data_IF_421803019249
#
_entry.id   IF_421803019249
#
_cell.length_a   1.000
_cell.length_b   1.000
_cell.length_c   1.000
_cell.angle_alpha   90.00
_cell.angle_beta   90.00
_cell.angle_gamma   90.00
#
_symmetry.space_group_name_H-M   'P 1'
#
loop_
_entity.id
_entity.type
_entity.pdbx_description
1 polymer ?
#
# COMPACT_ATOMS: atom_id res chain seq x y z
N UNK A 1 1.15 7.68 13.84
CA UNK A 1 2.51 7.70 14.11
C UNK A 1 2.65 8.53 12.54
N UNK A 2 2.71 7.88 12.14
CA UNK A 2 3.88 8.74 10.73
C UNK A 2 2.97 10.49 10.80
N UNK A 3 1.94 10.53 10.75
CA UNK A 3 0.90 11.63 10.24
C UNK A 3 1.44 12.86 11.63
N UNK A 4 1.64 11.93 12.64
CA UNK A 4 1.81 13.11 14.21
C UNK A 4 3.32 13.69 14.07
N UNK A 5 4.04 12.96 13.60
CA UNK A 5 5.60 13.17 13.62
C UNK A 5 5.37 14.46 12.75
N UNK A 6 5.35 14.16 11.53
CA UNK A 6 4.60 14.94 10.28
C UNK A 6 4.24 16.83 10.59
N UNK A 7 3.41 16.00 11.52
CA UNK A 7 2.12 17.52 12.15
C UNK A 7 3.27 18.30 13.36
N UNK A 8 3.93 17.88 14.35
CA UNK A 8 5.08 18.02 15.06
C UNK A 8 6.12 19.36 14.52
N UNK A 9 6.50 18.37 13.60
CA UNK A 9 7.75 19.31 12.89
C UNK A 9 7.00 19.99 11.98
N UNK A 10 5.63 20.51 11.20
CA UNK A 10 5.02 21.25 10.84
C UNK A 10 4.57 22.33 11.95
N UNK A 11 4.28 22.38 13.02
CA UNK A 11 3.84 23.41 14.21
C UNK A 11 4.71 23.59 14.97
N UNK A 12 6.13 23.77 14.80
CA UNK A 12 7.24 23.85 15.54
C UNK A 12 7.58 25.28 14.78
N UNK A 13 7.36 26.04 15.60
CA UNK A 13 7.96 27.83 14.99
C UNK A 13 9.77 27.46 14.64
N UNK A 14 10.13 26.61 14.44
CA UNK A 14 11.87 26.84 13.99
C UNK A 14 12.12 27.52 12.93
N UNK A 15 13.00 28.44 12.91
CA UNK A 15 13.36 29.20 11.78
C UNK A 15 13.99 28.47 10.60
N UNK A 16 13.55 28.95 9.26
CA UNK A 16 13.05 27.67 8.15
C UNK A 16 14.39 27.39 7.79
N UNK A 17 15.51 27.90 8.10
CA UNK A 17 17.12 27.79 7.71
C UNK A 17 16.99 25.88 8.70
N UNK A 18 16.78 25.84 9.61
CA UNK A 18 15.92 24.34 10.44
C UNK A 18 15.38 23.69 9.90
N UNK A 19 13.78 24.16 9.28
CA UNK A 19 12.63 23.26 8.94
C UNK A 19 13.34 22.44 7.84
N UNK A 20 14.20 23.08 6.73
CA UNK A 20 13.74 22.26 5.41
C UNK A 20 14.57 21.30 5.73
N UNK A 21 16.14 20.95 6.43
CA UNK A 21 16.52 20.32 7.17
C UNK A 21 15.63 19.13 7.40
N UNK A 22 15.22 19.80 8.45
CA UNK A 22 14.57 18.19 9.60
C UNK A 22 13.20 17.65 8.23
N UNK A 23 12.74 18.59 7.75
CA UNK A 23 11.68 18.18 6.58
C UNK A 23 12.15 17.25 6.13
N UNK A 24 13.32 17.05 5.30
CA UNK A 24 14.09 16.82 4.40
C UNK A 24 14.43 15.03 4.76
N UNK A 25 14.84 15.45 6.31
CA UNK A 25 15.99 14.13 6.94
C UNK A 25 14.53 13.34 7.24
N UNK A 26 12.92 14.16 7.62
CA UNK A 26 12.18 13.17 8.58
C UNK A 26 11.38 12.72 7.10
N UNK A 27 11.32 13.33 5.97
CA UNK A 27 10.67 12.70 5.03
C UNK A 27 11.51 11.41 3.92
N UNK A 28 12.98 11.98 4.03
CA UNK A 28 13.70 10.95 3.81
C UNK A 28 13.74 9.09 5.18
N UNK A 29 13.32 9.38 6.20
CA UNK A 29 13.26 8.44 7.03
C UNK A 29 11.43 7.60 6.79
N UNK A 30 10.60 8.52 6.59
CA UNK A 30 9.36 8.26 6.26
C UNK A 30 9.60 7.28 4.51
N UNK A 31 10.21 7.71 3.95
CA UNK A 31 10.65 7.14 2.44
C UNK A 31 11.16 5.93 2.77
N UNK A 32 12.07 5.92 3.63
CA UNK A 32 13.09 4.24 4.14
C UNK A 32 12.18 3.30 4.87
N UNK A 33 10.87 4.05 5.50
CA UNK A 33 10.04 3.06 5.91
C UNK A 33 8.87 2.15 4.87
N UNK A 34 9.59 0.79 4.60
CA UNK A 34 9.09 0.03 4.19
C UNK A 34 8.02 -0.06 4.84
N UNK A 35 6.40 -0.27 4.59
CA UNK A 35 5.72 -1.35 5.31
C UNK A 35 6.16 -2.55 5.12
N UNK A 36 6.07 -3.20 6.35
CA UNK A 36 6.61 -4.12 6.99
C UNK A 36 5.72 -5.56 6.36
N UNK A 37 6.32 -5.82 5.26
CA UNK A 37 5.22 -7.51 4.99
C UNK A 37 5.04 -8.46 5.90
N UNK A 38 4.26 -7.99 6.47
CA UNK A 38 3.51 -9.13 7.75
C UNK A 38 3.00 -10.52 6.73
N UNK A 39 3.04 -11.37 5.29
CA UNK A 39 3.11 -12.25 4.78
C UNK A 39 4.41 -12.69 4.29
N UNK A 40 4.13 -14.07 5.07
CA UNK A 40 5.01 -14.75 4.31
C UNK A 40 5.06 -15.38 2.79
N UNK A 41 5.91 -15.49 1.69
CA UNK A 41 5.88 -15.42 0.16
C UNK A 41 4.94 -16.34 -0.16
N UNK A 42 4.42 -17.43 0.44
CA UNK A 42 3.12 -18.24 0.26
C UNK A 42 2.17 -17.36 0.09
N UNK A 43 1.97 -17.34 1.31
CA UNK A 43 0.54 -16.64 1.23
C UNK A 43 0.73 -15.32 0.37
N UNK A 44 1.73 -14.42 -0.09
CA UNK A 44 1.56 -13.67 -1.29
C UNK A 44 1.26 -13.66 -2.55
N UNK A 45 1.52 -15.60 -2.85
CA UNK A 45 1.22 -16.16 -4.24
C UNK A 45 0.22 -16.35 -4.27
N UNK A 46 -0.73 -16.91 -2.64
CA UNK A 46 -1.77 -17.17 -3.07
C UNK A 46 -3.06 -15.97 -3.27
N UNK A 47 -2.34 -14.97 -2.23
CA UNK A 47 -2.85 -13.87 -2.16
C UNK A 47 -3.38 -12.81 -3.92
N UNK A 48 -1.85 -12.77 -4.50
CA UNK A 48 -2.30 -12.89 -5.76
C UNK A 48 -2.94 -13.14 -6.90
N UNK A 49 -3.24 -14.91 -6.24
CA UNK A 49 -4.10 -15.89 -7.46
C UNK A 49 -5.66 -15.37 -6.98
N UNK A 50 -5.75 -15.03 -6.13
CA UNK A 50 -6.85 -14.43 -5.18
C UNK A 50 -7.56 -13.28 -5.59
N UNK A 51 -6.50 -12.43 -6.20
CA UNK A 51 -6.63 -11.16 -6.49
C UNK A 51 -7.27 -11.54 -8.36
N UNK A 52 -6.71 -11.83 -8.71
CA UNK A 52 -7.01 -12.55 -10.16
C UNK A 52 -8.40 -13.34 -10.43
N UNK A 53 -9.16 -13.82 -9.30
CA UNK A 53 -10.12 -14.64 -9.46
C UNK A 53 -11.50 -13.38 -8.95
N UNK A 54 -12.11 -13.58 -9.90
CA UNK A 54 -13.40 -12.78 -10.36
C UNK A 54 -14.62 -13.44 -9.19
N UNK A 55 -14.75 -13.79 -8.95
CA UNK A 55 -15.64 -14.38 -7.99
C UNK A 55 -15.40 -14.58 -6.64
N UNK A 56 -14.01 -13.93 -6.28
CA UNK A 56 -13.78 -13.18 -4.76
C UNK A 56 -13.94 -12.15 -4.95
N UNK A 57 -14.70 -11.51 -3.63
CA UNK A 57 -14.08 -10.06 -3.55
C UNK A 57 -13.60 -9.86 -2.22
N UNK A 58 -12.18 -8.86 -2.07
CA UNK A 58 -11.63 -8.68 -1.12
C UNK A 58 -11.37 -7.28 -0.34
N UNK A 59 -12.33 -7.21 0.77
CA UNK A 59 -12.56 -6.39 1.79
C UNK A 59 -11.95 -5.35 2.51
N UNK A 60 -11.59 -4.44 2.95
CA UNK A 60 -10.52 -3.99 4.20
C UNK A 60 -11.76 -4.23 5.26
N UNK A 61 -11.10 -4.86 6.09
CA UNK A 61 -12.24 -4.80 7.28
C UNK A 61 -11.85 -3.34 8.89
N UNK A 62 -13.10 -2.92 9.15
CA UNK A 62 -13.10 -2.00 10.17
C UNK A 62 -11.82 -2.61 11.22
N UNK A 63 -11.53 -3.53 11.69
CA UNK A 63 -11.05 -4.30 13.32
C UNK A 63 -9.23 -4.80 12.32
N UNK A 64 -8.50 -3.89 12.96
CA UNK A 64 -7.14 -4.42 12.84
C UNK A 64 -6.34 -4.78 11.94
N UNK A 65 -6.15 -3.89 10.79
CA UNK A 65 -5.68 -4.23 8.92
C UNK A 65 -6.23 -5.44 8.24
N UNK A 66 -6.86 -6.10 9.05
CA UNK A 66 -7.70 -7.12 8.54
C UNK A 66 -8.46 -6.94 7.24
N UNK A 67 -8.28 -7.86 6.35
CA UNK A 67 -9.09 -8.32 4.83
C UNK A 67 -10.19 -9.07 5.18
N UNK A 68 -10.95 -9.06 4.50
CA UNK A 68 -12.11 -9.93 4.95
C UNK A 68 -12.37 -10.32 3.39
N UNK A 69 -12.72 -11.74 2.94
CA UNK A 69 -12.77 -12.68 1.77
C UNK A 69 -14.02 -13.19 1.66
N UNK A 70 -14.82 -12.77 0.66
CA UNK A 70 -16.33 -12.77 0.16
C UNK A 70 -16.51 -13.83 -0.85
N UNK A 71 -17.57 -14.62 -1.08
CA UNK A 71 -17.77 -15.04 -2.71
C UNK A 71 -18.90 -13.64 -3.34
N UNK A 72 -18.36 -13.44 -4.16
CA UNK A 72 -19.20 -12.42 -4.79
C UNK A 72 -20.76 -12.48 -4.95
N UNK A 73 -21.16 -13.52 -5.02
CA UNK A 73 -22.19 -13.63 -4.77
C UNK A 73 -23.14 -13.76 -3.33
N UNK A 74 -22.18 -14.37 -2.32
CA UNK A 74 -22.57 -13.96 -1.03
C UNK A 74 -22.64 -12.55 -0.74
N UNK A 75 -21.66 -12.34 -0.91
CA UNK A 75 -21.86 -10.38 -0.53
C UNK A 75 -22.44 -9.56 -1.25
N UNK A 76 -22.97 -9.71 -2.65
CA UNK A 76 -23.77 -8.87 -3.16
C UNK A 76 -25.20 -9.03 -2.70
N UNK A 77 -25.59 -10.25 -2.00
CA UNK A 77 -26.74 -10.61 -1.63
C UNK A 77 -26.95 -9.97 -0.22
N UNK A 78 -25.76 -9.85 0.66
CA UNK A 78 -25.79 -9.44 1.86
C UNK A 78 -25.87 -7.50 1.26
N UNK A 79 -24.91 -7.11 1.06
CA UNK A 79 -25.02 -5.87 0.71
C UNK A 79 -26.38 -5.14 -0.35
N UNK A 80 -26.93 -5.95 -0.60
CA UNK A 80 -28.16 -5.72 -0.96
C UNK A 80 -29.47 -6.19 0.18
N UNK A 81 -28.98 -6.62 0.97
CA UNK A 81 -29.74 -6.99 2.31
C UNK A 81 -29.80 -5.76 3.26
N UNK A 82 -28.26 -5.45 3.57
CA UNK A 82 -27.91 -4.43 4.14
C UNK A 82 -28.11 -2.71 3.92
N UNK A 83 -28.59 -2.91 2.03
CA UNK A 83 -28.66 -1.25 1.76
C UNK A 83 -27.01 -0.81 1.63
N UNK A 84 -25.84 -1.62 1.90
CA UNK A 84 -24.34 -1.55 1.21
C UNK A 84 -23.61 -1.01 -0.25
N UNK A 85 -24.94 -1.43 -1.17
CA UNK A 85 -24.91 -1.66 -2.75
C UNK A 85 -24.06 -0.34 -2.90
N UNK A 86 -24.20 1.13 -2.31
CA UNK A 86 -23.83 2.16 -2.73
C UNK A 86 -22.33 1.80 -2.46
N UNK A 87 -21.66 1.58 -1.18
CA UNK A 87 -20.22 1.16 -1.00
C UNK A 87 -19.80 0.20 -2.31
N UNK A 88 -20.25 -0.87 -2.85
CA UNK A 88 -19.57 -1.71 -3.65
C UNK A 88 -18.88 -0.60 -5.15
N UNK A 89 -19.84 0.58 -5.42
CA UNK A 89 -19.78 1.53 -6.30
C UNK A 89 -17.85 2.07 -6.14
N UNK A 90 -17.88 2.77 -5.00
CA UNK A 90 -17.07 2.97 -4.92
C UNK A 90 -15.39 2.31 -4.99
N UNK A 91 -15.45 0.68 -4.27
CA UNK A 91 -14.60 -0.03 -4.12
C UNK A 91 -13.85 -0.66 -5.36
N UNK A 92 -15.01 -0.82 -6.40
CA UNK A 92 -14.75 -0.98 -7.73
C UNK A 92 -14.12 -0.30 -8.75
N UNK A 93 -14.28 0.90 -8.30
CA UNK A 93 -13.41 2.35 -9.07
C UNK A 93 -11.98 2.21 -8.72
N UNK A 94 -11.72 2.18 -7.51
CA UNK A 94 -10.20 1.79 -6.86
C UNK A 94 -9.50 0.48 -7.32
N UNK A 95 -10.21 -0.16 -7.42
CA UNK A 95 -9.48 -1.52 -8.14
C UNK A 95 -8.90 -1.14 -9.45
N UNK A 96 -9.73 -0.88 -10.46
CA UNK A 96 -8.84 -0.15 -12.24
C UNK A 96 -7.74 0.32 -12.23
N UNK A 97 -8.25 1.53 -11.20
CA UNK A 97 -7.18 2.45 -10.98
C UNK A 97 -5.49 2.16 -10.62
N UNK A 98 -5.80 0.85 -9.98
CA UNK A 98 -4.70 0.60 -9.53
C UNK A 98 -4.06 -0.62 -10.16
N UNK A 99 -4.71 -0.84 -10.97
CA UNK A 99 -3.77 -1.89 -12.18
C UNK A 99 -3.30 -1.03 -13.47
N UNK A 100 -3.17 0.31 -13.61
CA UNK A 100 -2.12 1.01 -14.78
C UNK A 100 -0.90 1.37 -14.23
N UNK A 101 -0.99 1.79 -12.92
CA UNK A 101 0.39 2.53 -12.26
C UNK A 101 1.67 1.88 -11.90
N UNK A 102 1.56 0.27 -12.22
CA UNK A 102 2.78 -0.11 -11.63
C UNK A 102 3.90 -1.13 -12.97
N UNK A 103 3.45 -0.52 -13.87
CA UNK A 103 3.86 -0.62 -15.09
C UNK A 103 4.94 0.53 -15.48
N UNK A 104 4.75 1.39 -14.75
CA UNK A 104 6.14 2.98 -14.77
C UNK A 104 7.30 3.02 -14.11
N UNK A 105 7.40 1.98 -13.88
CA UNK A 105 8.92 1.98 -12.89
C UNK A 105 9.99 1.25 -14.01
N UNK A 106 10.38 1.84 -14.80
CA UNK A 106 11.71 2.37 -15.47
C UNK A 106 13.24 1.77 -14.69
N UNK A 107 13.71 0.94 -14.42
CA UNK A 107 14.97 0.94 -13.46
C UNK A 107 16.01 1.40 -14.59
N UNK A 108 16.36 2.36 -14.07
CA UNK A 108 17.69 2.90 -14.71
C UNK A 108 19.03 2.39 -14.09
N UNK A 109 19.73 1.37 -14.32
CA UNK A 109 20.82 1.78 -14.52
C UNK A 109 21.30 0.09 -13.54
N UNK A 110 21.43 -0.62 -14.01
CA UNK A 110 21.96 -1.90 -13.41
C UNK A 110 23.70 -1.54 -13.79
N UNK A 111 24.43 -1.30 -13.13
CA UNK A 111 26.10 -0.98 -13.53
C UNK A 111 26.25 -2.55 -12.85
N UNK A 112 26.94 -3.64 -13.39
CA UNK A 112 28.12 -4.32 -13.18
C UNK A 112 28.81 -4.06 -12.22
N UNK A 113 29.14 -4.75 -11.31
CA UNK A 113 30.42 -4.87 -10.20
C UNK A 113 30.83 -6.33 -10.37
N UNK A 114 31.63 -7.06 -11.56
CA UNK A 114 32.78 -7.48 -11.32
C UNK A 114 33.78 -7.56 -10.28
N UNK A 115 33.66 -8.53 -9.22
CA UNK A 115 34.08 -8.63 -8.18
C UNK A 115 35.33 -9.45 -8.54
N UNK A 116 36.39 -8.89 -9.05
CA UNK A 116 37.72 -9.58 -9.01
C UNK A 116 38.22 -10.32 -7.80
N UNK A 117 38.39 -12.21 -8.10
CA UNK A 117 38.87 -13.37 -7.15
C UNK A 117 40.55 -12.86 -7.71
N UNK A 118 41.27 -12.30 -7.07
CA UNK A 118 42.79 -12.35 -6.70
C UNK A 118 43.31 -12.79 -5.45
N UNK A 119 43.62 -14.18 -5.29
CA UNK A 119 45.02 -14.77 -4.34
C UNK A 119 44.88 -16.31 -4.68
#
# INVERSE_FOLDING_TARGET
MIAAVKSVVNQTEAMEETKNPIQKQVSSLLMAHQPREVLPKVERVALRALKTDRDIIIVPANKGRSTIIFDSTDFLQKAKNTGGLSVLCSLRNQSHQNADTRNQFNPVGSRELEYNNAV
#
